data_IF_514701016495
#
_entry.id   IF_514701016495
#
_cell.length_a   1.000
_cell.length_b   1.000
_cell.length_c   1.000
_cell.angle_alpha   90.00
_cell.angle_beta   90.00
_cell.angle_gamma   90.00
#
_symmetry.space_group_name_H-M   'P 1'
#
loop_
_entity.id
_entity.type
_entity.pdbx_description
1 polymer ?
#
# COMPACT_ATOMS: atom_id res chain seq x y z
N UNK A 1 -7.87 -12.16 4.19
CA UNK A 1 -7.18 -13.63 4.70
C UNK A 1 -5.68 -12.93 4.40
N UNK A 2 -5.34 -12.15 3.62
CA UNK A 2 -3.88 -11.55 3.83
C UNK A 2 -3.36 -10.42 5.06
N UNK A 3 -4.62 -10.16 5.21
CA UNK A 3 -4.42 -9.03 6.62
C UNK A 3 -4.52 -9.78 8.12
N UNK A 4 -5.01 -11.09 8.15
CA UNK A 4 -5.19 -12.06 9.12
C UNK A 4 -4.00 -12.54 9.99
N UNK A 5 -3.39 -13.02 8.23
CA UNK A 5 -2.57 -14.38 8.22
C UNK A 5 -1.41 -13.88 7.66
N UNK A 6 -0.79 -12.20 8.00
CA UNK A 6 0.89 -11.70 7.44
C UNK A 6 1.01 -11.87 6.06
N UNK A 7 0.05 -11.67 4.84
CA UNK A 7 -0.31 -12.28 3.88
C UNK A 7 0.83 -11.14 2.71
N UNK A 8 0.58 -10.02 3.20
CA UNK A 8 1.57 -8.62 2.71
C UNK A 8 2.86 -8.61 2.79
N UNK A 9 3.52 -8.24 2.13
CA UNK A 9 5.49 -8.12 1.58
C UNK A 9 5.53 -7.10 2.89
N UNK A 10 4.62 -5.53 3.37
CA UNK A 10 4.52 -4.87 4.26
C UNK A 10 4.61 -5.27 5.51
N UNK A 11 4.44 -6.76 5.73
CA UNK A 11 4.37 -6.95 7.46
C UNK A 11 5.75 -7.45 7.27
N UNK A 12 6.28 -8.25 6.34
CA UNK A 12 7.71 -8.15 6.59
C UNK A 12 8.47 -7.41 6.03
N UNK A 13 8.51 -5.89 5.83
CA UNK A 13 9.57 -4.75 5.67
C UNK A 13 9.17 -4.21 6.90
N UNK A 14 8.04 -3.94 7.66
CA UNK A 14 7.80 -3.84 9.26
C UNK A 14 8.80 -4.29 9.76
N UNK A 15 8.75 -6.02 9.84
CA UNK A 15 9.42 -6.32 11.31
C UNK A 15 11.15 -6.26 10.58
N UNK A 16 11.22 -5.93 9.48
CA UNK A 16 13.01 -5.70 9.21
C UNK A 16 13.20 -4.16 9.57
N UNK A 17 12.17 -3.32 9.39
CA UNK A 17 12.74 -1.72 10.10
C UNK A 17 12.37 -1.55 11.56
N UNK A 18 11.85 -2.51 12.24
CA UNK A 18 11.77 -2.78 13.36
C UNK A 18 12.78 -2.86 13.99
N UNK A 19 13.77 -4.19 13.81
CA UNK A 19 14.85 -4.92 13.76
C UNK A 19 16.67 -3.80 13.59
N UNK A 20 15.58 -3.34 11.96
CA UNK A 20 17.29 -2.21 11.59
C UNK A 20 17.40 -1.14 12.70
N UNK A 21 16.42 -0.54 13.05
CA UNK A 21 16.09 0.51 13.92
C UNK A 21 16.77 0.01 15.17
N UNK A 22 16.80 -1.07 15.61
CA UNK A 22 17.23 -0.95 17.08
C UNK A 22 19.17 -1.52 17.12
N UNK A 23 19.63 -1.49 15.91
CA UNK A 23 20.90 -1.60 15.41
C UNK A 23 21.45 -0.46 14.81
N UNK A 24 20.96 -0.21 14.10
CA UNK A 24 21.37 1.57 13.01
C UNK A 24 20.95 2.56 13.76
N UNK A 25 22.03 3.55 14.32
CA UNK A 25 21.70 4.72 14.70
C UNK A 25 20.65 5.56 13.52
N UNK A 26 19.92 6.97 13.83
CA UNK A 26 19.17 7.75 12.11
C UNK A 26 20.11 7.90 11.31
N UNK A 27 21.65 8.49 11.68
CA UNK A 27 21.85 9.16 10.58
C UNK A 27 22.64 8.27 9.72
N UNK A 28 23.01 6.47 10.17
CA UNK A 28 22.88 5.69 9.22
C UNK A 28 21.92 5.32 8.96
N UNK A 29 20.66 5.60 8.82
CA UNK A 29 19.68 4.98 8.30
C UNK A 29 19.56 5.87 7.01
N UNK A 30 19.70 7.40 7.50
CA UNK A 30 19.36 8.60 6.17
C UNK A 30 20.93 8.50 5.39
N UNK A 31 21.63 7.65 5.34
CA UNK A 31 22.90 7.20 4.19
C UNK A 31 22.20 6.33 3.46
N UNK A 32 21.54 5.12 4.29
CA UNK A 32 21.14 4.25 3.31
C UNK A 32 19.58 4.76 2.60
N UNK A 33 18.86 5.39 3.14
CA UNK A 33 18.16 6.28 2.46
C UNK A 33 18.55 7.28 1.30
N UNK A 34 19.67 7.71 1.45
CA UNK A 34 20.22 8.82 0.09
C UNK A 34 20.36 8.09 -1.17
N UNK A 35 21.55 6.69 -0.64
CA UNK A 35 21.78 5.41 -2.06
C UNK A 35 20.75 4.56 -2.14
N UNK A 36 19.87 4.49 -1.78
CA UNK A 36 18.36 3.55 -1.98
C UNK A 36 17.34 3.83 -1.81
N UNK A 37 17.14 5.21 -1.20
CA UNK A 37 15.20 5.44 -1.75
C UNK A 37 15.14 6.29 -2.83
N UNK A 38 15.80 6.18 -3.65
CA UNK A 38 16.13 6.58 -5.17
C UNK A 38 16.55 5.75 -6.38
N UNK A 39 16.46 5.05 -6.20
CA UNK A 39 16.90 3.85 -7.58
C UNK A 39 16.01 4.27 -8.40
N UNK A 40 16.74 4.71 -9.46
CA UNK A 40 16.22 4.05 -11.24
C UNK A 40 15.19 3.01 -10.87
N UNK A 41 14.27 3.20 -11.17
CA UNK A 41 13.38 1.93 -11.32
C UNK A 41 12.74 1.94 -12.60
N UNK A 42 12.79 0.30 -13.24
CA UNK A 42 12.33 -0.19 -14.71
C UNK A 42 10.81 -0.37 -14.92
N UNK A 43 10.48 -0.44 -16.14
CA UNK A 43 9.03 -0.07 -16.66
C UNK A 43 8.35 -1.94 -16.21
N UNK A 44 9.46 -2.23 -15.39
CA UNK A 44 9.05 -4.12 -14.89
C UNK A 44 7.56 -3.91 -13.99
N UNK A 45 6.96 -4.45 -14.05
CA UNK A 45 5.74 -4.38 -13.59
C UNK A 45 6.34 -5.15 -11.42
N UNK A 46 7.06 -6.21 -11.92
CA UNK A 46 7.68 -6.50 -10.27
C UNK A 46 9.26 -6.40 -10.02
N UNK A 47 9.52 -5.10 -10.42
CA UNK A 47 10.85 -4.43 -10.15
C UNK A 47 11.17 -4.59 -8.85
N UNK A 48 12.22 -5.55 -8.50
CA UNK A 48 12.34 -5.39 -6.85
C UNK A 48 12.70 -4.12 -6.57
N UNK A 49 14.05 -3.36 -7.68
CA UNK A 49 14.51 -2.06 -7.26
C UNK A 49 13.37 -1.34 -6.86
N UNK A 50 12.28 -0.90 -7.35
CA UNK A 50 11.14 -0.39 -6.65
C UNK A 50 10.70 -0.65 -5.27
N UNK A 51 10.19 -2.10 -4.75
CA UNK A 51 10.46 -2.43 -3.22
C UNK A 51 11.66 -2.20 -2.77
N UNK A 52 13.00 -2.28 -3.24
CA UNK A 52 14.17 -1.89 -2.01
C UNK A 52 13.66 -0.34 -1.93
N UNK A 53 13.63 0.53 -2.99
CA UNK A 53 13.60 1.82 -3.25
C UNK A 53 12.63 2.67 -2.77
N UNK A 54 11.16 1.92 -2.59
CA UNK A 54 10.26 2.11 -1.57
C UNK A 54 10.13 2.14 0.62
N UNK A 55 11.20 0.72 0.30
CA UNK A 55 11.76 0.39 1.70
C UNK A 55 12.63 1.41 2.36
N UNK A 56 13.45 1.82 1.56
CA UNK A 56 14.53 2.87 2.02
C UNK A 56 14.31 4.26 2.04
N UNK A 57 12.81 4.52 0.74
CA UNK A 57 12.54 5.95 1.27
C UNK A 57 12.27 6.72 2.52
N UNK A 58 10.81 5.46 3.46
CA UNK A 58 10.92 6.19 4.26
C UNK A 58 11.53 5.80 5.55
N UNK A 59 12.60 4.78 5.35
CA UNK A 59 13.44 4.46 6.54
C UNK A 59 13.71 5.30 7.90
N UNK A 60 14.01 6.84 8.08
CA UNK A 60 14.17 7.42 8.61
C UNK A 60 12.56 7.85 9.11
N UNK A 61 11.69 7.25 8.67
CA UNK A 61 10.22 8.14 9.66
C UNK A 61 10.05 7.14 11.08
N UNK A 62 9.30 7.64 11.58
CA UNK A 62 8.66 6.23 12.69
C UNK A 62 8.19 5.36 12.02
N UNK A 63 7.86 4.29 12.72
CA UNK A 63 7.99 2.77 12.00
C UNK A 63 6.78 2.62 11.87
N UNK A 64 5.51 3.14 12.59
CA UNK A 64 4.17 3.51 12.23
C UNK A 64 3.78 3.74 11.14
N UNK A 65 4.66 5.60 10.90
CA UNK A 65 4.30 6.21 9.69
C UNK A 65 5.17 5.53 8.10
N UNK A 66 6.30 4.85 8.01
CA UNK A 66 6.77 4.02 7.68
C UNK A 66 5.32 2.82 6.71
N UNK A 67 4.87 2.32 7.81
CA UNK A 67 4.30 1.54 7.12
C UNK A 67 2.69 1.78 6.44
N UNK A 68 2.62 2.84 6.99
CA UNK A 68 1.22 4.18 6.21
C UNK A 68 1.52 4.22 4.90
N UNK A 69 2.69 4.76 4.52
CA UNK A 69 3.31 5.69 3.47
C UNK A 69 3.12 4.10 2.69
N UNK A 70 3.78 2.68 3.13
CA UNK A 70 4.13 1.67 1.95
C UNK A 70 2.93 1.04 1.36
N UNK A 71 1.58 1.89 2.48
CA UNK A 71 0.15 1.37 2.06
C UNK A 71 -0.77 2.68 1.15
N UNK A 72 -0.30 3.66 1.31
CA UNK A 72 -0.99 4.54 0.74
C UNK A 72 -0.22 5.26 -0.59
N UNK A 73 1.27 4.98 -0.41
CA UNK A 73 1.74 5.77 -1.50
C UNK A 73 1.91 6.95 -1.80
N UNK A 74 1.54 7.56 -0.07
CA UNK A 74 1.64 9.13 -0.51
C UNK A 74 2.87 9.49 0.81
N UNK A 75 3.88 10.02 0.28
CA UNK A 75 5.11 11.22 1.15
C UNK A 75 3.99 12.25 1.62
N UNK A 76 4.48 13.13 3.11
CA UNK A 76 3.95 13.94 3.06
C UNK A 76 4.47 15.63 2.65
N UNK A 77 5.46 14.84 1.73
CA UNK A 77 6.30 16.09 1.01
C UNK A 77 5.24 16.21 0.05
N UNK A 78 5.17 15.41 -1.00
CA UNK A 78 4.28 14.93 -2.45
C UNK A 78 2.90 15.49 -1.68
N UNK A 79 2.86 15.19 -0.44
CA UNK A 79 1.51 15.58 -0.43
C UNK A 79 1.06 17.56 -0.31
N UNK A 80 2.10 18.19 0.40
CA UNK A 80 1.88 19.46 0.31
C UNK A 80 2.21 20.04 -0.87
N UNK A 81 2.22 19.41 -2.10
CA UNK A 81 2.54 19.70 -3.15
C UNK A 81 1.41 19.27 -4.02
N UNK A 82 0.66 18.39 -3.68
CA UNK A 82 -0.60 17.46 -4.38
C UNK A 82 -2.04 18.34 -3.71
N UNK A 83 -2.54 18.70 -2.78
CA UNK A 83 -3.06 19.26 -1.86
C UNK A 83 -3.68 20.56 -2.70
N UNK A 84 -4.36 20.99 -3.14
CA UNK A 84 -5.00 22.19 -3.53
C UNK A 84 -5.87 23.03 -2.05
N UNK A 85 -5.63 21.81 -0.91
CA UNK A 85 -6.55 22.47 0.28
C UNK A 85 -5.76 21.97 1.66
N UNK A 86 -5.56 22.45 2.66
CA UNK A 86 -5.21 22.57 3.40
C UNK A 86 -6.20 21.66 4.31
N UNK A 87 -7.06 21.02 3.89
CA UNK A 87 -7.88 20.74 4.76
C UNK A 87 -8.32 18.98 5.18
N UNK A 88 -7.53 18.25 4.70
CA UNK A 88 -6.61 17.12 5.21
C UNK A 88 -6.23 16.85 6.88
N UNK A 89 -7.13 16.72 7.23
CA UNK A 89 -6.51 16.80 8.83
C UNK A 89 -5.95 15.82 9.47
N UNK A 90 -4.63 15.73 8.63
CA UNK A 90 -4.04 14.19 8.41
C UNK A 90 -3.52 14.18 10.06
N UNK A 91 -3.53 15.30 11.03
CA UNK A 91 -2.72 14.59 12.46
C UNK A 91 -3.71 14.32 13.33
N UNK A 92 -4.64 14.01 12.85
CA UNK A 92 -6.06 13.17 13.37
C UNK A 92 -5.69 11.75 13.47
N UNK A 93 -5.98 11.32 12.39
CA UNK A 93 -5.59 9.94 11.81
C UNK A 93 -4.35 8.86 12.30
N UNK A 94 -3.11 9.92 11.74
CA UNK A 94 -1.63 9.47 11.94
C UNK A 94 -1.79 9.33 13.80
N UNK A 95 -2.50 10.31 14.95
CA UNK A 95 -2.13 10.39 16.01
C UNK A 95 -3.39 8.94 16.65
N UNK A 96 -4.11 8.48 16.23
CA UNK A 96 -4.67 7.05 16.24
C UNK A 96 -4.05 6.49 15.92
N UNK A 97 -3.42 6.00 14.67
CA UNK A 97 -2.75 5.13 14.85
C UNK A 97 -1.05 4.61 15.48
N UNK A 98 -0.70 6.20 15.82
CA UNK A 98 0.68 6.07 17.25
C UNK A 98 -0.11 5.63 18.17
N UNK A 99 -1.51 6.07 18.38
CA UNK A 99 -2.07 5.01 19.73
C UNK A 99 -1.74 3.73 19.94
N UNK A 100 -2.34 3.24 18.77
CA UNK A 100 -2.05 2.13 18.45
C UNK A 100 -1.11 1.34 18.53
N UNK A 101 -0.21 1.80 17.77
CA UNK A 101 1.38 1.21 18.00
C UNK A 101 2.14 1.56 19.16
N UNK A 102 1.85 2.60 20.07
CA UNK A 102 2.19 3.03 21.43
C UNK A 102 1.22 1.58 22.61
N UNK A 103 0.34 1.24 22.04
CA UNK A 103 -0.38 0.39 23.34
C UNK A 103 0.09 -1.43 23.18
N UNK A 104 0.82 -1.56 21.79
CA UNK A 104 1.02 -2.96 21.53
C UNK A 104 2.42 -3.01 22.05
N UNK A 105 2.77 -3.86 22.63
CA UNK A 105 4.47 -4.23 23.06
C UNK A 105 4.75 -5.05 21.77
N UNK A 106 4.08 -6.21 21.39
CA UNK A 106 4.05 -6.71 20.07
C UNK A 106 3.65 -5.77 18.91
N UNK A 107 4.93 -5.68 18.56
CA UNK A 107 5.00 -4.40 16.83
C UNK A 107 4.05 -5.12 15.95
N UNK A 108 4.38 -6.49 15.35
CA UNK A 108 3.96 -7.15 14.35
C UNK A 108 2.30 -7.13 14.83
N UNK A 109 1.85 -7.58 16.25
CA UNK A 109 0.54 -7.73 16.55
C UNK A 109 -0.22 -6.17 16.13
N UNK A 110 0.80 -5.40 16.66
CA UNK A 110 0.17 -3.53 16.05
C UNK A 110 -0.36 -3.65 14.34
N UNK A 111 0.99 -4.40 14.15
CA UNK A 111 1.14 -4.11 12.36
C UNK A 111 -0.62 -5.05 11.97
N UNK A 112 -0.58 -6.70 12.40
CA UNK A 112 -1.99 -7.17 11.84
C UNK A 112 -3.16 -6.42 12.14
N UNK A 113 -3.60 -6.07 13.25
CA UNK A 113 -4.44 -4.59 13.82
C UNK A 113 -4.37 -3.26 13.08
N UNK A 114 -3.63 -2.57 12.49
CA UNK A 114 -3.32 -2.25 11.71
C UNK A 114 -3.82 -2.31 9.92
N UNK A 115 -3.40 -3.24 9.51
CA UNK A 115 -4.26 -3.95 8.02
C UNK A 115 -5.68 -3.65 8.32
N UNK A 116 -6.31 -4.80 9.30
CA UNK A 116 -7.34 -5.14 9.84
C UNK A 116 -8.25 -4.60 9.58
N UNK A 117 -8.30 -3.00 10.61
CA UNK A 117 -8.80 -1.93 11.08
C UNK A 117 -8.81 -0.82 10.09
N UNK A 118 -7.49 -0.53 9.13
CA UNK A 118 -7.31 0.98 8.56
C UNK A 118 -7.43 0.45 7.27
N UNK A 119 -6.31 -0.80 6.60
CA UNK A 119 -6.45 -1.30 5.06
C UNK A 119 -7.42 -2.09 4.78
N UNK A 120 -8.10 -3.36 4.98
CA UNK A 120 -8.96 -4.14 5.07
C UNK A 120 -10.36 -3.54 4.32
N UNK A 121 -11.04 -2.49 5.36
CA UNK A 121 -11.88 -2.06 5.19
C UNK A 121 -12.01 -1.25 3.61
N UNK A 122 -11.24 -0.61 3.12
CA UNK A 122 -11.21 0.30 1.75
C UNK A 122 -10.91 -1.37 0.49
N UNK A 123 -10.57 -2.29 1.08
CA UNK A 123 -10.33 -3.19 0.38
C UNK A 123 -12.17 -3.97 0.23
N UNK A 124 -12.61 -4.24 1.11
CA UNK A 124 -13.81 -4.94 1.44
C UNK A 124 -15.16 -4.12 0.84
N UNK A 125 -15.18 -2.42 0.86
CA UNK A 125 -15.72 -1.54 -0.10
C UNK A 125 -15.36 -1.62 -1.58
N UNK A 126 -14.21 -1.78 -2.29
CA UNK A 126 -14.22 -2.30 -3.51
C UNK A 126 -14.77 -2.82 -3.89
N UNK A 127 -14.62 -4.63 -3.18
CA UNK A 127 -14.70 -5.70 -3.67
C UNK A 127 -16.72 -5.67 -3.83
N UNK A 128 -17.48 -4.73 -2.78
CA UNK A 128 -18.72 -4.86 -2.44
C UNK A 128 -19.54 -3.87 -3.72
N UNK A 129 -19.06 -2.81 -4.12
CA UNK A 129 -18.92 -1.78 -4.89
C UNK A 129 -19.04 -2.95 -6.53
N UNK A 130 -17.71 -3.39 -6.71
CA UNK A 130 -17.63 -3.85 -8.29
C UNK A 130 -18.42 -5.49 -8.21
N UNK A 131 -18.70 -6.01 -6.97
CA UNK A 131 -19.65 -7.08 -7.49
C UNK A 131 -21.27 -6.87 -7.46
N UNK A 132 -21.73 -5.29 -6.45
CA UNK A 132 -23.10 -4.82 -6.52
C UNK A 132 -23.11 -4.24 -7.96
N UNK A 133 -22.23 -3.68 -8.63
CA UNK A 133 -22.47 -3.33 -10.48
C UNK A 133 -23.03 -4.63 -11.10
N UNK A 134 -23.10 -5.93 -10.80
CA UNK A 134 -23.41 -6.93 -11.69
C UNK A 134 -24.50 -7.47 -10.35
N UNK A 135 -24.97 -6.42 -9.47
CA UNK A 135 -25.83 -7.54 -8.65
C UNK A 135 -25.69 -8.92 -7.82
N UNK A 136 -24.49 -9.08 -7.92
CA UNK A 136 -23.70 -10.52 -6.97
C UNK A 136 -22.98 -9.62 -5.55
N UNK A 137 -23.56 -10.35 -4.55
CA UNK A 137 -23.34 -10.40 -3.41
C UNK A 137 -22.12 -11.39 -3.02
N UNK A 138 -21.01 -10.70 -2.54
CA UNK A 138 -19.84 -11.18 -2.62
C UNK A 138 -19.72 -11.50 -0.94
N UNK A 139 -19.44 -12.92 -0.76
CA UNK A 139 -19.34 -12.84 0.95
C UNK A 139 -17.50 -13.53 1.00
N UNK A 140 -16.84 -12.92 2.44
CA UNK A 140 -15.83 -13.31 2.82
C UNK A 140 -15.24 -14.63 3.74
N UNK A 141 -15.30 -15.85 3.63
CA UNK A 141 -15.02 -16.74 4.50
C UNK A 141 -13.93 -16.25 5.61
N UNK A 142 -12.83 -15.72 5.18
CA UNK A 142 -12.16 -15.78 5.92
C UNK A 142 -12.15 -14.28 7.12
N UNK A 143 -13.72 -13.47 7.14
CA UNK A 143 -14.00 -12.30 7.93
C UNK A 143 -15.44 -13.18 8.82
N UNK A 144 -15.60 -14.30 9.01
CA UNK A 144 -16.02 -15.03 9.87
C UNK A 144 -15.50 -14.54 11.40
N UNK A 145 -16.61 -14.10 12.20
CA UNK A 145 -16.73 -13.66 13.40
C UNK A 145 -15.60 -14.59 14.57
N UNK A 146 -15.76 -15.99 13.95
CA UNK A 146 -14.80 -16.71 15.17
C UNK A 146 -13.14 -16.92 14.33
N UNK A 147 -13.17 -16.70 13.07
CA UNK A 147 -11.77 -16.73 12.35
C UNK A 147 -10.91 -15.72 12.63
N UNK A 148 -11.92 -14.54 12.53
CA UNK A 148 -11.06 -13.11 12.96
C UNK A 148 -10.43 -12.89 14.54
N UNK A 149 -11.21 -13.70 15.46
CA UNK A 149 -11.15 -13.60 17.28
C UNK A 149 -9.57 -14.64 17.02
N UNK A 150 -10.01 -16.12 16.63
CA UNK A 150 -9.17 -16.98 16.44
C UNK A 150 -7.35 -15.99 15.79
N UNK A 151 -7.60 -15.42 14.70
CA UNK A 151 -6.63 -15.05 14.16
C UNK A 151 -5.91 -13.83 15.39
N UNK A 152 -6.76 -13.03 15.18
CA UNK A 152 -6.55 -11.96 16.31
C UNK A 152 -5.89 -12.62 17.69
N UNK A 153 -6.52 -13.27 18.03
CA UNK A 153 -5.93 -14.23 19.53
C UNK A 153 -4.31 -15.39 19.27
N UNK A 154 -4.32 -15.34 18.52
CA UNK A 154 -3.27 -16.61 17.79
C UNK A 154 -2.05 -15.54 18.34
N UNK A 155 -1.14 -16.01 19.05
CA UNK A 155 0.45 -15.60 19.28
C UNK A 155 1.26 -14.90 17.55
N UNK A 156 1.89 -14.07 17.84
CA UNK A 156 2.58 -13.52 16.24
C UNK A 156 3.58 -14.50 15.85
N UNK A 157 4.17 -15.15 17.29
CA UNK A 157 5.30 -16.22 16.58
C UNK A 157 4.45 -17.26 16.04
N UNK A 158 3.58 -17.54 16.03
CA UNK A 158 2.55 -19.12 15.26
C UNK A 158 2.05 -18.32 14.24
N UNK A 159 1.92 -17.12 14.10
CA UNK A 159 1.39 -16.64 12.34
C UNK A 159 2.11 -16.03 11.67
N UNK A 160 3.20 -15.45 12.05
CA UNK A 160 3.99 -15.07 11.24
C UNK A 160 5.36 -15.10 10.80
N UNK A 161 5.89 -15.10 9.39
CA UNK A 161 7.03 -15.90 9.19
C UNK A 161 7.85 -14.74 8.39
N UNK A 162 9.38 -14.33 8.59
CA UNK A 162 9.98 -13.93 7.85
C UNK A 162 10.28 -14.13 6.65
N UNK A 163 10.56 -15.70 6.32
CA UNK A 163 10.71 -16.04 5.53
C UNK A 163 9.49 -16.64 4.55
N UNK A 164 8.50 -17.04 4.95
CA UNK A 164 6.89 -17.38 4.38
C UNK A 164 5.94 -16.30 5.14
N UNK A 165 4.89 -15.63 3.57
CA UNK A 165 3.65 -14.83 3.46
C UNK A 165 2.81 -15.92 3.68
N UNK A 166 1.70 -15.90 4.87
CA UNK A 166 0.47 -16.66 5.11
C UNK A 166 1.22 -18.05 5.76
N UNK A 167 2.19 -18.44 6.65
CA UNK A 167 3.10 -19.12 7.09
C UNK A 167 2.13 -20.45 7.77
N UNK A 168 1.12 -19.70 8.65
CA UNK A 168 -0.02 -20.91 9.45
C UNK A 168 -0.33 -21.85 7.98
N UNK A 169 -1.44 -20.94 7.08
CA UNK A 169 -1.88 -21.45 6.27
C UNK A 169 -1.54 -22.37 5.39
N UNK A 170 -0.63 -21.81 5.03
CA UNK A 170 0.46 -22.90 4.41
C UNK A 170 0.64 -24.21 5.12
N UNK A 171 0.93 -23.58 6.45
CA UNK A 171 0.90 -25.93 7.15
C UNK A 171 -0.34 -26.35 7.38
N UNK A 172 -1.32 -25.88 7.74
CA UNK A 172 -2.35 -26.31 7.67
C UNK A 172 -3.16 -27.25 6.30
N UNK A 173 -2.70 -26.23 5.31
CA UNK A 173 -3.47 -26.79 3.55
C UNK A 173 -2.30 -27.11 2.88
N UNK A 174 -1.18 -27.42 3.83
CA UNK A 174 0.02 -28.04 2.71
C UNK A 174 -0.27 -29.13 2.10
N UNK A 175 -0.95 -29.90 2.37
CA UNK A 175 -1.49 -31.35 2.04
C UNK A 175 -2.09 -31.22 0.71
N UNK A 176 -3.49 -30.87 1.05
CA UNK A 176 -4.87 -30.78 -0.18
C UNK A 176 -4.30 -29.63 -1.00
N UNK A 177 -3.32 -28.32 -0.81
CA UNK A 177 -3.26 -27.36 -1.70
C UNK A 177 -1.36 -27.12 -2.20
N UNK A 178 -0.98 -27.96 -2.20
CA UNK A 178 0.88 -27.63 -2.53
C UNK A 178 1.11 -27.58 -3.90
N UNK A 179 0.26 -27.59 -4.85
CA UNK A 179 0.84 -27.34 -6.25
C UNK A 179 0.40 -25.42 -6.25
N UNK A 180 -0.91 -25.34 -5.23
CA UNK A 180 -1.43 -23.70 -4.69
C UNK A 180 -0.35 -23.08 -4.28
N UNK A 181 0.32 -23.28 -3.34
CA UNK A 181 0.77 -22.72 -1.99
C UNK A 181 2.42 -22.51 -2.93
N UNK A 182 2.77 -23.45 -4.02
CA UNK A 182 4.07 -22.63 -4.75
C UNK A 182 4.09 -22.23 -5.57
N UNK A 183 2.99 -21.55 -5.88
CA UNK A 183 2.30 -20.67 -7.66
C UNK A 183 2.55 -19.14 -6.24
N UNK A 184 3.15 -18.37 -7.22
CA UNK A 184 3.55 -17.12 -6.78
C UNK A 184 2.11 -16.32 -6.93
N UNK A 185 1.95 -15.53 -5.98
CA UNK A 185 0.83 -14.57 -5.67
C UNK A 185 0.41 -13.81 -6.82
N UNK A 186 0.03 -13.63 -8.15
CA UNK A 186 -0.18 -12.46 -8.60
C UNK A 186 -1.55 -11.78 -7.91
N UNK A 187 -0.72 -10.75 -7.68
CA UNK A 187 -2.16 -9.40 -7.46
C UNK A 187 -2.82 -8.95 -8.85
N UNK A 188 -4.31 -8.69 -8.65
CA UNK A 188 -5.36 -7.75 -9.64
C UNK A 188 -4.28 -6.51 -9.84
N UNK A 189 -3.50 -6.73 -11.17
CA UNK A 189 -3.18 -5.37 -11.49
C UNK A 189 -3.63 -5.23 -12.99
N UNK A 190 -4.01 -4.49 -13.53
CA UNK A 190 -4.03 -4.50 -14.86
C UNK A 190 -3.13 -2.82 -15.42
N UNK A 191 -2.93 -2.78 -16.69
CA UNK A 191 -1.80 -2.35 -17.42
C UNK A 191 -2.01 -0.76 -17.48
N UNK A 192 -2.03 0.08 -16.19
CA UNK A 192 -2.44 1.14 -16.37
C UNK A 192 -1.37 2.19 -16.90
N UNK A 193 -0.35 1.82 -17.02
CA UNK A 193 1.10 2.30 -17.57
C UNK A 193 0.69 2.81 -19.16
N UNK A 194 0.01 1.52 -19.50
CA UNK A 194 -0.39 1.98 -20.88
C UNK A 194 -1.43 3.02 -21.68
N UNK A 195 -2.16 3.12 -20.45
CA UNK A 195 -3.40 3.97 -20.36
C UNK A 195 -2.59 5.72 -20.19
N UNK A 196 -1.81 5.36 -19.18
CA UNK A 196 -1.05 6.43 -18.49
C UNK A 196 -0.08 7.58 -19.62
N UNK A 197 0.15 6.66 -21.04
CA UNK A 197 1.30 7.10 -21.88
C UNK A 197 0.48 7.62 -22.66
N UNK A 198 -0.88 7.10 -22.92
CA UNK A 198 -1.75 7.96 -23.82
C UNK A 198 -2.16 9.03 -23.76
N UNK A 199 -1.33 9.79 -24.30
CA UNK A 199 -1.49 11.68 -23.98
C UNK A 199 -2.53 12.36 -24.80
N UNK A 200 -3.19 11.66 -25.18
CA UNK A 200 -4.50 12.20 -25.89
C UNK A 200 -5.60 11.23 -24.92
N UNK A 201 -5.81 10.46 -24.68
CA UNK A 201 -6.87 9.80 -23.59
C UNK A 201 -6.16 10.96 -22.25
N UNK A 202 -5.22 10.80 -21.35
CA UNK A 202 -4.67 11.90 -20.35
C UNK A 202 -5.28 13.16 -20.88
N UNK A 203 -5.18 14.08 -21.64
CA UNK A 203 -5.87 15.43 -21.65
C UNK A 203 -7.13 15.58 -22.23
N UNK A 204 -7.65 14.21 -22.53
CA UNK A 204 -8.97 14.58 -23.41
C UNK A 204 -10.07 14.70 -21.72
N UNK A 205 -9.67 13.16 -21.13
CA UNK A 205 -10.13 12.87 -19.42
C UNK A 205 -9.76 14.02 -18.49
N UNK A 206 -8.93 14.15 -18.75
CA UNK A 206 -8.78 15.19 -17.43
C UNK A 206 -8.86 16.66 -17.60
N UNK A 207 -10.15 16.99 -17.89
CA UNK A 207 -10.51 17.97 -17.77
C UNK A 207 -10.41 19.16 -16.78
N UNK A 208 -10.52 18.74 -15.22
CA UNK A 208 -10.07 19.75 -14.27
C UNK A 208 -9.51 18.66 -12.61
N UNK A 209 -8.30 19.38 -12.83
CA UNK A 209 -7.50 18.64 -11.51
C UNK A 209 -8.11 18.86 -10.70
N UNK A 210 -7.92 17.71 -10.08
CA UNK A 210 -8.93 17.64 -8.41
C UNK A 210 -8.24 17.90 -7.51
N UNK A 211 -6.67 17.26 -7.25
CA UNK A 211 -6.22 16.88 -6.37
C UNK A 211 -5.04 17.36 -6.38
N UNK A 212 -4.28 17.86 -7.47
CA UNK A 212 -2.83 18.46 -7.94
C UNK A 212 -3.61 20.24 -8.17
N UNK A 213 -2.16 20.61 -7.79
CA UNK A 213 -2.42 21.66 -8.70
C UNK A 213 -1.63 21.65 -10.35
N UNK A 214 -2.09 22.46 -10.84
CA UNK A 214 -1.97 22.31 -12.58
C UNK A 214 -0.08 22.36 -12.74
N UNK A 215 0.53 23.20 -12.46
CA UNK A 215 1.84 23.01 -12.47
C UNK A 215 2.33 21.59 -12.23
N UNK A 216 1.98 21.39 -10.93
CA UNK A 216 2.67 20.22 -10.38
C UNK A 216 2.24 18.98 -11.22
N UNK A 217 1.04 19.03 -11.82
CA UNK A 217 0.34 17.62 -12.73
C UNK A 217 1.72 17.92 -13.88
N UNK A 218 1.30 18.59 -14.61
CA UNK A 218 2.33 18.81 -16.30
C UNK A 218 3.76 18.40 -15.42
N UNK A 219 4.23 18.77 -14.50
CA UNK A 219 5.86 18.24 -14.45
C UNK A 219 5.94 17.24 -14.01
N UNK A 220 5.00 16.11 -13.39
CA UNK A 220 5.06 14.94 -12.59
C UNK A 220 5.02 14.56 -14.29
N UNK A 221 3.83 14.36 -14.99
CA UNK A 221 3.27 13.95 -16.26
C UNK A 221 4.43 13.85 -17.10
N UNK A 222 4.92 15.32 -17.56
CA UNK A 222 6.42 14.98 -18.18
C UNK A 222 7.59 14.02 -17.51
N UNK A 223 7.76 14.40 -16.11
CA UNK A 223 8.46 13.08 -15.48
C UNK A 223 8.57 11.53 -15.71
N UNK A 224 6.75 11.51 -15.67
CA UNK A 224 6.30 9.97 -15.70
C UNK A 224 6.89 9.57 -17.34
N UNK A 225 6.54 10.34 -18.23
CA UNK A 225 6.97 9.91 -19.57
C UNK A 225 7.89 10.06 -19.78
N UNK A 226 9.44 10.81 -18.99
CA UNK A 226 10.70 10.60 -19.40
C UNK A 226 11.58 9.03 -18.30
N UNK A 227 10.24 8.49 -17.86
CA UNK A 227 10.88 6.98 -16.87
C UNK A 227 10.84 7.31 -15.45
N UNK A 228 10.25 8.34 -14.81
CA UNK A 228 10.09 8.20 -13.54
C UNK A 228 8.78 7.60 -12.98
N UNK A 229 8.73 6.58 -12.64
CA UNK A 229 7.63 6.04 -12.24
C UNK A 229 7.16 6.21 -10.63
N UNK A 230 8.16 6.98 -10.02
CA UNK A 230 7.28 7.65 -8.85
C UNK A 230 6.48 8.20 -8.92
N UNK A 231 5.99 8.79 -9.98
CA UNK A 231 4.66 9.77 -10.19
C UNK A 231 3.13 8.57 -10.85
N UNK A 232 3.58 7.78 -10.60
CA UNK A 232 2.45 6.75 -11.77
C UNK A 232 1.18 6.81 -10.46
N UNK A 233 1.41 6.41 -9.06
CA UNK A 233 -0.05 6.35 -8.43
C UNK A 233 -0.75 7.59 -8.50
N UNK A 234 -0.07 8.96 -8.46
CA UNK A 234 -0.37 10.16 -8.26
C UNK A 234 -1.59 10.65 -9.36
N UNK A 235 -0.88 10.32 -10.78
CA UNK A 235 -1.62 10.48 -11.94
C UNK A 235 -2.96 9.46 -12.03
N UNK A 236 -2.34 8.58 -11.63
CA UNK A 236 -3.65 7.65 -11.82
C UNK A 236 -4.32 7.84 -11.16
N UNK A 237 -4.73 7.81 -10.00
CA UNK A 237 -5.30 8.57 -8.86
C UNK A 237 -6.72 9.90 -9.82
N UNK A 238 -5.28 10.80 -10.18
CA UNK A 238 -6.41 11.85 -11.06
C UNK A 238 -7.06 11.38 -11.69
N UNK A 239 -6.44 10.45 -12.99
CA UNK A 239 -7.26 10.08 -14.32
C UNK A 239 -9.03 9.58 -13.66
N UNK A 240 -8.48 8.50 -12.54
CA UNK A 240 -10.03 7.76 -11.63
C UNK A 240 -10.85 8.98 -11.00
N UNK A 241 -9.87 10.19 -10.45
CA UNK A 241 -11.07 11.51 -9.83
C UNK A 241 -11.98 11.85 -11.26
N UNK A 242 -11.43 12.02 -11.85
CA UNK A 242 -12.38 12.92 -13.37
C UNK A 242 -12.70 11.98 -14.03
N UNK A 243 -12.58 10.32 -14.50
CA UNK A 243 -13.68 9.75 -14.95
C UNK A 243 -14.60 9.44 -13.61
N UNK A 244 -14.71 9.38 -12.78
CA UNK A 244 -15.93 9.20 -11.43
C UNK A 244 -16.54 10.60 -11.60
N UNK A 245 -16.00 11.71 -11.79
CA UNK A 245 -16.97 12.92 -11.81
C UNK A 245 -17.51 12.59 -13.18
N UNK A 246 -16.97 12.27 -14.12
CA UNK A 246 -18.09 12.41 -15.91
C UNK A 246 -18.84 11.53 -15.85
N UNK A 247 -19.19 10.71 -14.97
CA UNK A 247 -19.95 9.67 -14.92
C UNK A 247 -21.09 9.83 -13.39
N UNK A 248 -20.96 10.58 -13.27
CA UNK A 248 -21.59 11.37 -12.22
C UNK A 248 -22.63 12.42 -12.33
N UNK A 249 -21.63 13.05 -13.47
CA UNK A 249 -22.63 14.42 -14.06
C UNK A 249 -23.34 14.16 -15.53
N UNK A 250 -23.41 12.52 -15.62
CA UNK A 250 -24.23 12.42 -16.72
C UNK A 250 -25.78 11.77 -16.46
#
# INVERSE_FOLDING_TARGET
GDELFFGYLAFKGFYIIEKIKLIFPTFILKIFKFFFGNLRISDKYLDNKKKISYFFKHIDKKNYEALVFWISNFDKFEEKNYCKSNTLNKSKNLNFIRKLYQKHSDKMKFSQLFFFKYYLPTILLKADFSSMLNSVESRAPYLSKDLVNYSLDLPTKKNFSLFSQRSLMKKIFNNDFKKINEKKKHGFAFNKREILRDKNFIYKNIKKKFMINDEYFDKNYNSYLKGNMYCEQYLWNEVILNLSRQNLEK
#
